data_IF_460052873166
#
_entry.id   IF_460052873166
#
_cell.length_a   1.000
_cell.length_b   1.000
_cell.length_c   1.000
_cell.angle_alpha   90.00
_cell.angle_beta   90.00
_cell.angle_gamma   90.00
#
_symmetry.space_group_name_H-M   'P 1'
#
loop_
_entity.id
_entity.type
_entity.pdbx_description
1 polymer ?
#
# COMPACT_ATOMS: atom_id res chain seq x y z
N UNK A 1 12.18 54.41 -4.51
CA UNK A 1 12.98 53.29 -3.94
C UNK A 1 11.86 52.61 -3.95
N UNK A 2 11.45 51.57 -4.69
CA UNK A 2 10.80 50.55 -4.70
C UNK A 2 11.17 49.18 -4.57
N UNK A 3 11.69 48.47 -3.62
CA UNK A 3 12.01 46.91 -3.61
C UNK A 3 11.39 46.16 -3.76
N UNK A 4 11.47 45.53 -4.91
CA UNK A 4 10.95 44.30 -5.56
C UNK A 4 11.94 43.33 -4.45
N UNK A 5 10.99 42.46 -4.09
CA UNK A 5 10.65 41.05 -3.13
C UNK A 5 10.92 39.91 -3.86
N UNK A 6 12.24 39.72 -5.10
CA UNK A 6 11.72 38.38 -5.98
C UNK A 6 11.84 36.84 -4.48
N UNK A 7 10.20 36.76 -4.56
CA UNK A 7 9.95 35.81 -4.22
C UNK A 7 10.50 34.56 -5.05
N UNK A 8 11.70 34.06 -4.43
CA UNK A 8 12.10 32.44 -4.83
C UNK A 8 11.32 31.70 -4.40
N UNK A 9 10.26 30.60 -5.07
CA UNK A 9 10.36 29.33 -4.93
C UNK A 9 10.94 28.63 -5.42
N UNK A 10 12.03 28.02 -3.73
CA UNK A 10 12.86 26.70 -4.42
C UNK A 10 12.20 26.03 -4.49
N UNK A 11 11.66 25.36 -6.10
CA UNK A 11 11.21 24.13 -6.38
C UNK A 11 12.23 22.89 -6.43
N UNK A 12 11.90 22.37 -4.74
CA UNK A 12 13.11 21.56 -5.10
C UNK A 12 12.90 20.36 -5.65
N UNK A 13 13.22 20.49 -7.26
CA UNK A 13 13.31 19.55 -8.27
C UNK A 13 14.34 18.26 -7.73
N UNK A 14 14.32 17.41 -6.73
CA UNK A 14 14.89 15.94 -7.18
C UNK A 14 15.00 16.06 -8.50
N UNK A 15 16.02 16.26 -9.10
CA UNK A 15 16.35 15.38 -10.48
C UNK A 15 16.14 13.77 -10.48
N UNK A 16 15.06 13.63 -11.06
CA UNK A 16 14.70 12.58 -11.39
C UNK A 16 15.39 11.99 -13.09
N UNK A 17 15.99 11.46 -13.09
CA UNK A 17 16.27 10.79 -14.38
C UNK A 17 14.90 10.53 -14.90
N UNK A 18 14.27 10.63 -16.34
CA UNK A 18 13.51 10.68 -17.37
C UNK A 18 12.88 9.16 -17.11
N UNK A 19 12.90 8.46 -16.21
CA UNK A 19 12.22 6.42 -16.37
C UNK A 19 11.00 6.56 -15.42
N UNK A 20 9.81 7.61 -14.53
CA UNK A 20 8.82 7.82 -14.09
C UNK A 20 7.87 7.67 -15.04
N UNK A 21 6.75 6.28 -14.53
CA UNK A 21 5.49 6.35 -15.08
C UNK A 21 4.21 6.40 -14.28
N UNK A 22 2.96 6.60 -14.17
CA UNK A 22 2.11 6.55 -13.55
C UNK A 22 1.85 5.09 -13.08
N UNK A 23 1.80 4.95 -11.91
CA UNK A 23 1.57 3.63 -11.48
C UNK A 23 0.08 2.88 -12.09
N UNK A 24 0.44 1.65 -13.08
CA UNK A 24 -0.85 0.90 -13.42
C UNK A 24 -0.88 -0.45 -13.32
N UNK A 25 -2.11 -0.63 -12.67
CA UNK A 25 -2.45 -1.83 -12.29
C UNK A 25 -3.57 -2.73 -13.48
N UNK A 26 -2.78 -3.70 -13.71
CA UNK A 26 -3.64 -4.74 -14.47
C UNK A 26 -4.74 -6.07 -13.07
N UNK A 27 -5.40 -6.50 -13.17
CA UNK A 27 -6.68 -7.05 -12.09
C UNK A 27 -6.50 -8.30 -13.06
N UNK A 28 -6.13 -9.20 -12.03
CA UNK A 28 -6.01 -10.82 -12.57
C UNK A 28 -7.24 -11.32 -11.89
N UNK A 29 -7.96 -12.01 -12.41
CA UNK A 29 -9.03 -13.10 -11.18
C UNK A 29 -9.16 -14.84 -11.97
N UNK A 30 -9.75 -15.41 -11.38
CA UNK A 30 -10.16 -16.99 -12.00
C UNK A 30 -11.63 -16.76 -12.23
N UNK A 31 -11.59 -17.14 -13.73
CA UNK A 31 -13.07 -17.06 -14.21
C UNK A 31 -13.86 -17.68 -13.52
N UNK A 32 -14.09 -18.64 -12.07
CA UNK A 32 -14.58 -19.28 -11.13
C UNK A 32 -15.15 -18.58 -10.10
N UNK A 33 -14.31 -17.25 -9.64
CA UNK A 33 -14.49 -16.67 -8.73
C UNK A 33 -15.57 -15.79 -9.08
N UNK A 34 -16.21 -15.38 -10.07
CA UNK A 34 -16.92 -14.88 -10.16
C UNK A 34 -16.74 -12.80 -10.32
N UNK A 35 -17.83 -12.29 -10.11
CA UNK A 35 -18.10 -10.93 -9.78
C UNK A 35 -18.33 -10.39 -8.43
N UNK A 36 -17.95 -9.64 -7.41
CA UNK A 36 -18.29 -9.16 -6.49
C UNK A 36 -19.77 -8.34 -6.20
N UNK A 37 -19.72 -7.94 -5.39
CA UNK A 37 -21.17 -7.06 -5.15
C UNK A 37 -20.40 -5.84 -5.75
N UNK A 38 -21.02 -5.27 -6.59
CA UNK A 38 -20.87 -3.37 -7.52
C UNK A 38 -20.13 -2.68 -6.74
N UNK A 39 -20.88 -2.72 -5.39
CA UNK A 39 -19.76 -1.66 -4.65
C UNK A 39 -18.82 -2.15 -4.24
N UNK A 40 -18.07 -3.33 -3.87
CA UNK A 40 -16.84 -3.67 -3.85
C UNK A 40 -16.07 -3.28 -5.50
N UNK A 41 -16.87 -3.58 -6.57
CA UNK A 41 -16.07 -3.59 -7.92
C UNK A 41 -15.61 -2.31 -7.68
N UNK A 42 -16.31 -1.66 -7.54
CA UNK A 42 -17.03 0.24 -8.02
C UNK A 42 -15.39 0.98 -7.36
N UNK A 43 -15.62 0.22 -5.86
CA UNK A 43 -14.11 0.48 -4.57
C UNK A 43 -12.90 0.55 -4.80
N UNK A 44 -12.89 -0.90 -5.47
CA UNK A 44 -11.66 -1.72 -6.37
C UNK A 44 -11.33 -0.49 -7.02
N UNK A 45 -12.23 -0.32 -7.77
CA UNK A 45 -11.64 0.20 -9.49
C UNK A 45 -11.26 1.94 -8.88
N UNK A 46 -12.21 2.16 -8.08
CA UNK A 46 -11.69 3.59 -7.92
C UNK A 46 -10.41 3.91 -6.56
N UNK A 47 -9.80 2.79 -6.11
CA UNK A 47 -9.11 2.89 -5.17
C UNK A 47 -7.77 3.12 -6.19
N UNK A 48 -7.75 1.80 -7.42
CA UNK A 48 -6.82 1.73 -8.49
C UNK A 48 -6.48 2.91 -9.25
N UNK A 49 -7.73 3.72 -9.32
CA UNK A 49 -7.50 4.87 -10.40
C UNK A 49 -6.94 5.80 -9.71
N UNK A 50 -7.63 6.10 -8.79
CA UNK A 50 -6.80 7.38 -7.54
C UNK A 50 -5.43 6.76 -7.25
N UNK A 51 -4.99 5.69 -6.92
CA UNK A 51 -3.51 5.48 -6.94
C UNK A 51 -2.63 5.60 -8.09
N UNK A 52 -3.23 5.38 -8.98
CA UNK A 52 -2.79 5.68 -10.43
C UNK A 52 -2.50 7.00 -10.89
N UNK A 53 -3.23 7.52 -10.24
CA UNK A 53 -3.53 9.36 -10.25
C UNK A 53 -1.84 9.57 -9.26
N UNK A 54 -1.82 9.39 -8.48
CA UNK A 54 -0.94 9.42 -7.17
C UNK A 54 0.04 9.31 -7.45
N UNK A 55 0.32 8.13 -7.64
CA UNK A 55 1.73 7.25 -7.55
C UNK A 55 2.49 7.01 -8.66
N UNK A 56 3.64 7.40 -8.79
CA UNK A 56 4.46 7.45 -9.96
C UNK A 56 5.52 5.86 -9.57
N UNK A 57 6.11 5.24 -10.68
CA UNK A 57 7.14 4.34 -10.15
C UNK A 57 7.84 4.48 -11.94
N UNK A 58 8.99 3.55 -11.26
CA UNK A 58 10.40 3.72 -12.23
C UNK A 58 10.07 2.32 -13.03
N UNK A 59 10.09 2.67 -14.54
CA UNK A 59 9.36 1.79 -15.26
C UNK A 59 10.50 0.69 -16.02
N UNK A 60 10.66 -0.40 -15.39
CA UNK A 60 11.69 -1.66 -15.88
C UNK A 60 11.42 -2.33 -16.74
N UNK A 61 10.06 -1.61 -18.03
CA UNK A 61 10.03 -2.50 -18.92
C UNK A 61 9.19 -3.57 -18.78
N UNK A 62 8.50 -4.11 -19.94
CA UNK A 62 8.35 -5.19 -20.24
C UNK A 62 8.81 -6.43 -19.48
N UNK A 63 8.09 -7.20 -18.47
CA UNK A 63 8.31 -8.49 -17.73
C UNK A 63 6.99 -9.31 -17.74
N UNK A 64 8.16 -10.47 -17.65
CA UNK A 64 6.97 -11.94 -18.59
C UNK A 64 5.86 -12.13 -16.91
N UNK A 65 5.07 -12.36 -16.72
CA UNK A 65 4.21 -13.55 -15.94
C UNK A 65 3.96 -14.72 -15.99
N UNK A 66 4.41 -16.01 -15.70
CA UNK A 66 4.43 -17.24 -16.32
C UNK A 66 2.86 -17.87 -15.33
N UNK A 67 2.32 -18.48 -15.94
CA UNK A 67 1.32 -19.69 -15.09
C UNK A 67 2.29 -20.23 -13.84
N UNK A 68 3.37 -20.24 -13.69
CA UNK A 68 4.18 -20.59 -12.44
C UNK A 68 4.31 -19.21 -11.33
N UNK A 69 4.37 -18.29 -11.85
CA UNK A 69 4.62 -17.28 -11.30
C UNK A 69 2.99 -17.07 -10.10
N UNK A 70 2.06 -17.00 -11.10
CA UNK A 70 0.90 -16.74 -10.34
C UNK A 70 0.20 -18.14 -9.42
N UNK A 71 0.36 -19.36 -9.67
CA UNK A 71 0.76 -20.53 -8.91
C UNK A 71 1.77 -20.13 -7.63
N UNK A 72 2.47 -20.01 -7.53
CA UNK A 72 3.55 -19.44 -6.49
C UNK A 72 2.96 -18.49 -5.98
N UNK A 73 2.27 -17.26 -6.24
CA UNK A 73 1.85 -16.18 -5.43
C UNK A 73 0.39 -16.85 -4.77
N UNK A 74 -0.35 -17.56 -5.48
CA UNK A 74 -1.28 -17.90 -5.06
C UNK A 74 -2.19 -19.25 -5.67
N UNK A 75 -2.35 -20.24 -4.62
CA UNK A 75 -3.14 -21.61 -4.61
C UNK A 75 -4.06 -21.40 -5.30
N UNK A 76 -4.74 -20.45 -5.19
CA UNK A 76 -5.70 -20.34 -5.87
C UNK A 76 -6.50 -20.64 -7.13
N UNK A 77 -5.44 -20.18 -7.77
CA UNK A 77 -5.21 -20.16 -9.76
C UNK A 77 -4.67 -21.33 -9.80
N UNK A 78 -4.84 -22.12 -8.77
CA UNK A 78 -3.78 -23.56 -9.57
C UNK A 78 -4.60 -24.52 -10.42
N UNK A 79 -6.61 -24.42 -9.86
CA UNK A 79 -7.75 -24.75 -10.16
C UNK A 79 -8.18 -23.75 -11.52
N UNK A 80 -7.18 -22.52 -11.72
CA UNK A 80 -8.70 -21.95 -12.85
C UNK A 80 -7.94 -22.19 -14.48
N UNK A 81 -8.59 -22.53 -14.87
CA UNK A 81 -8.17 -22.85 -16.44
C UNK A 81 -8.42 -21.55 -17.18
N UNK A 82 -8.93 -20.49 -16.99
CA UNK A 82 -9.09 -19.55 -17.79
C UNK A 82 -9.22 -18.42 -16.56
N UNK A 83 -8.56 -17.18 -17.02
CA UNK A 83 -8.30 -15.89 -16.49
C UNK A 83 -9.24 -14.72 -16.89
N UNK A 84 -9.57 -13.88 -16.23
CA UNK A 84 -10.35 -12.57 -17.08
C UNK A 84 -8.62 -11.58 -16.04
N UNK A 85 -8.64 -10.62 -17.15
CA UNK A 85 -7.33 -9.45 -17.32
C UNK A 85 -8.69 -8.10 -17.41
N UNK A 86 -8.57 -7.78 -16.11
CA UNK A 86 -9.52 -6.01 -16.36
C UNK A 86 -7.89 -5.17 -16.56
N UNK A 87 -7.85 -4.33 -17.34
CA UNK A 87 -7.01 -3.12 -17.71
C UNK A 87 -7.90 -1.89 -17.08
N UNK A 88 -7.84 -1.11 -15.91
CA UNK A 88 -8.75 -0.08 -15.41
C UNK A 88 -7.67 0.98 -15.74
N UNK A 89 -8.39 1.65 -16.64
CA UNK A 89 -7.98 3.31 -17.32
C UNK A 89 -8.36 4.08 -16.31
N UNK A 90 -8.20 5.53 -16.93
CA UNK A 90 -8.78 6.67 -16.08
C UNK A 90 -10.16 6.51 -16.57
N UNK A 91 -11.06 5.91 -17.89
CA UNK A 91 -12.19 6.07 -17.83
C UNK A 91 -13.01 4.77 -17.88
N UNK A 92 -12.07 3.96 -18.29
CA UNK A 92 -12.96 2.64 -18.97
C UNK A 92 -11.98 1.75 -18.25
N UNK A 93 -12.88 0.52 -18.10
CA UNK A 93 -12.33 -0.47 -17.43
C UNK A 93 -12.45 -1.89 -18.93
N UNK A 94 -10.91 -2.42 -19.40
CA UNK A 94 -11.10 -3.26 -20.36
C UNK A 94 -11.16 -4.64 -20.14
N UNK A 95 -11.91 -5.98 -20.15
CA UNK A 95 -11.58 -7.12 -19.85
C UNK A 95 -11.43 -7.92 -20.83
N UNK A 96 -9.95 -8.95 -20.54
CA UNK A 96 -9.74 -9.77 -21.72
C UNK A 96 -9.68 -10.96 -21.32
N UNK A 97 -10.32 -12.22 -21.83
CA UNK A 97 -10.53 -13.84 -20.93
C UNK A 97 -9.49 -14.84 -21.62
N UNK A 98 -8.30 -15.14 -20.86
CA UNK A 98 -7.29 -15.93 -21.50
C UNK A 98 -7.40 -17.13 -20.67
N UNK A 99 -7.03 -18.53 -21.56
CA UNK A 99 -6.17 -19.49 -21.17
C UNK A 99 -5.42 -19.59 -20.53
N UNK A 100 -5.31 -20.18 -18.89
CA UNK A 100 -4.21 -20.72 -18.30
C UNK A 100 -3.34 -21.77 -18.16
N UNK A 101 -3.11 -21.69 -19.14
CA UNK A 101 -2.27 -22.82 -19.59
C UNK A 101 -0.62 -23.27 -19.28
N UNK A 102 0.16 -24.15 -19.37
CA UNK A 102 1.52 -23.78 -19.34
C UNK A 102 2.11 -23.30 -20.36
N UNK A 103 1.81 -22.35 -21.77
CA UNK A 103 2.16 -21.89 -22.56
C UNK A 103 1.84 -20.42 -22.27
N UNK A 104 0.80 -20.54 -21.32
CA UNK A 104 0.89 -19.05 -20.33
C UNK A 104 1.90 -17.96 -20.36
N UNK A 105 1.85 -16.90 -21.10
CA UNK A 105 2.63 -15.80 -21.00
C UNK A 105 2.05 -14.64 -20.98
N UNK A 106 2.03 -13.53 -19.92
CA UNK A 106 1.85 -12.45 -19.86
C UNK A 106 2.48 -11.41 -19.92
N UNK A 107 3.23 -10.66 -21.05
CA UNK A 107 4.05 -9.44 -21.18
C UNK A 107 3.60 -8.54 -20.33
N UNK A 108 3.85 -7.56 -20.06
CA UNK A 108 3.54 -6.37 -18.88
C UNK A 108 4.44 -5.95 -17.84
N UNK A 109 4.50 -4.41 -17.69
CA UNK A 109 5.35 -3.53 -17.25
C UNK A 109 4.19 -2.87 -16.49
N UNK A 110 3.27 -3.23 -16.25
CA UNK A 110 2.19 -2.66 -15.62
C UNK A 110 2.29 -3.83 -13.89
N UNK A 111 1.89 -3.33 -12.45
CA UNK A 111 1.98 -3.92 -11.54
C UNK A 111 0.49 -5.13 -11.80
N UNK A 112 0.62 -6.56 -11.53
CA UNK A 112 -0.20 -7.29 -11.26
C UNK A 112 -0.94 -7.43 -10.20
N UNK A 113 -2.37 -7.53 -10.40
CA UNK A 113 -2.90 -7.85 -8.52
C UNK A 113 -3.82 -8.73 -9.10
N UNK A 114 -3.45 -9.78 -8.32
CA UNK A 114 -4.86 -11.16 -8.40
C UNK A 114 -5.69 -11.22 -7.33
N UNK A 115 -6.92 -10.93 -7.85
CA UNK A 115 -8.13 -11.06 -6.84
C UNK A 115 -8.39 -12.36 -6.45
N UNK A 116 -8.79 -12.63 -5.68
CA UNK A 116 -9.27 -14.07 -4.63
C UNK A 116 -10.35 -13.80 -3.86
N UNK A 117 -11.22 -14.47 -3.37
CA UNK A 117 -11.79 -14.91 -2.77
C UNK A 117 -11.39 -16.59 -1.36
N UNK A 118 -10.61 -16.20 -0.13
CA UNK A 118 -10.07 -17.38 0.39
C UNK A 118 -11.06 -17.69 1.72
N UNK A 119 -12.72 -18.19 1.68
CA UNK A 119 -13.68 -18.32 2.04
C UNK A 119 -13.23 -19.07 3.35
N UNK A 120 -12.48 -19.78 3.36
CA UNK A 120 -11.51 -20.15 4.72
C UNK A 120 -11.01 -19.53 6.20
N UNK A 121 -10.20 -18.37 5.06
CA UNK A 121 -9.53 -17.03 5.59
C UNK A 121 -10.73 -16.29 6.36
N UNK A 122 -11.80 -16.06 5.03
CA UNK A 122 -12.49 -14.93 5.60
C UNK A 122 -13.68 -15.43 6.65
N UNK A 123 -13.44 -16.83 6.87
CA UNK A 123 -14.60 -17.57 8.37
C UNK A 123 -13.47 -17.85 9.32
N UNK A 124 -12.74 -17.95 9.32
CA UNK A 124 -11.06 -17.60 10.65
C UNK A 124 -11.20 -16.32 10.35
N UNK A 125 -11.03 -15.01 10.20
CA UNK A 125 -10.85 -13.62 10.36
C UNK A 125 -12.02 -12.80 10.15
N UNK A 126 -12.99 -12.76 11.50
CA UNK A 126 -14.86 -12.87 10.97
C UNK A 126 -14.55 -10.94 11.18
N UNK A 127 -13.51 -10.33 11.17
CA UNK A 127 -13.14 -8.78 10.81
C UNK A 127 -12.27 -7.96 10.04
N UNK A 128 -11.85 -8.97 8.85
CA UNK A 128 -11.47 -8.50 8.12
C UNK A 128 -11.85 -8.25 6.52
N UNK A 129 -11.84 -7.38 5.95
CA UNK A 129 -12.73 -7.05 4.57
C UNK A 129 -12.11 -7.26 3.60
N UNK A 130 -10.61 -7.03 3.97
CA UNK A 130 -9.71 -7.47 2.50
C UNK A 130 -8.37 -7.99 3.56
N UNK A 131 -7.18 -8.51 2.66
CA UNK A 131 -6.04 -8.37 2.91
C UNK A 131 -5.34 -8.78 1.46
N UNK A 132 -4.02 -8.06 1.54
CA UNK A 132 -3.20 -8.24 0.19
C UNK A 132 -1.76 -8.44 1.07
N UNK A 133 -1.06 -8.76 -0.16
CA UNK A 133 0.05 -8.65 0.15
C UNK A 133 1.19 -8.71 -1.11
N UNK A 134 2.40 -8.74 -1.67
CA UNK A 134 3.31 -8.78 -2.72
C UNK A 134 3.29 -10.22 -2.84
N UNK A 135 3.58 -10.90 -3.48
CA UNK A 135 3.87 -12.62 -4.44
C UNK A 135 5.40 -12.09 -4.53
N UNK A 136 6.18 -11.81 -5.05
CA UNK A 136 7.51 -12.10 -5.56
C UNK A 136 8.40 -11.10 -5.14
N UNK A 137 9.13 -10.81 -4.48
CA UNK A 137 10.22 -9.75 -5.03
C UNK A 137 10.94 -10.46 -6.02
N UNK A 138 11.96 -10.22 -7.06
CA UNK A 138 12.61 -10.51 -8.03
C UNK A 138 13.78 -9.44 -8.28
N UNK A 139 15.35 -9.58 -7.67
CA UNK A 139 15.94 -9.04 -8.20
C UNK A 139 16.29 -7.68 -7.01
N UNK A 140 15.69 -7.82 -6.04
CA UNK A 140 15.51 -6.59 -5.14
C UNK A 140 15.16 -5.32 -6.00
N UNK A 141 14.41 -5.93 -6.80
CA UNK A 141 12.76 -4.70 -7.48
C UNK A 141 11.45 -5.05 -6.79
N UNK A 142 11.22 -4.16 -7.25
CA UNK A 142 9.63 -4.00 -6.68
C UNK A 142 9.01 -5.19 -7.28
N UNK A 143 7.61 -5.43 -6.47
CA UNK A 143 7.33 -6.17 -6.55
C UNK A 143 6.63 -6.31 -8.26
N UNK A 144 6.17 -7.37 -8.98
CA UNK A 144 5.58 -7.26 -10.20
C UNK A 144 4.48 -7.65 -10.36
N UNK A 145 4.34 -8.68 -9.04
CA UNK A 145 2.50 -9.23 -8.82
C UNK A 145 2.45 -8.90 -7.35
N UNK A 146 0.91 -8.51 -7.09
CA UNK A 146 0.86 -8.72 -5.07
C UNK A 146 -0.61 -9.44 -5.65
N UNK A 147 -1.34 -9.60 -4.46
CA UNK A 147 -2.80 -10.22 -4.32
C UNK A 147 -3.45 -9.74 -3.44
N UNK A 148 -4.34 -9.61 -3.25
CA UNK A 148 -6.09 -9.24 -2.76
C UNK A 148 -6.75 -10.31 -2.63
N UNK A 149 -6.98 -11.00 -1.31
CA UNK A 149 -7.90 -11.33 -1.14
C UNK A 149 -9.26 -10.78 -0.37
N UNK A 150 -10.31 -10.66 -1.07
CA UNK A 150 -11.42 -9.72 -0.62
C UNK A 150 -12.61 -10.57 0.28
N UNK A 151 -13.05 -10.60 1.23
CA UNK A 151 -13.84 -11.06 1.99
C UNK A 151 -15.55 -10.51 1.63
N UNK A 152 -16.23 -11.31 0.75
CA UNK A 152 -17.49 -9.90 0.84
C UNK A 152 -18.41 -10.69 2.41
N UNK A 153 -19.22 -10.17 1.99
CA UNK A 153 -20.50 -10.42 3.15
C UNK A 153 -20.81 -8.53 3.97
N UNK A 154 -21.74 -8.99 5.22
CA UNK A 154 -22.63 -8.28 6.00
C UNK A 154 -21.63 -7.40 6.57
N UNK A 155 -20.72 -7.55 6.62
CA UNK A 155 -19.41 -6.38 7.01
C UNK A 155 -19.57 -5.47 6.27
N UNK A 156 -19.87 -5.11 5.02
CA UNK A 156 -20.20 -4.55 3.79
C UNK A 156 -20.57 -3.47 4.24
N UNK A 157 -22.11 -3.90 5.08
CA UNK A 157 -23.49 -3.16 5.09
C UNK A 157 -23.28 -2.21 6.02
N UNK A 158 -22.50 -1.67 6.63
CA UNK A 158 -22.35 -0.49 7.62
C UNK A 158 -20.62 -0.11 7.13
N UNK A 159 -19.73 -0.58 6.21
CA UNK A 159 -18.51 -0.13 5.90
C UNK A 159 -18.86 0.81 4.73
N UNK A 160 -18.24 2.27 5.03
CA UNK A 160 -17.92 3.27 3.89
C UNK A 160 -16.87 3.83 3.16
N UNK A 161 -15.77 3.08 3.64
CA UNK A 161 -14.32 3.84 3.09
C UNK A 161 -13.89 2.66 2.67
N UNK A 162 -14.74 1.72 2.07
CA UNK A 162 -14.63 0.95 0.61
C UNK A 162 -13.10 1.29 -0.21
N UNK A 163 -13.52 2.16 -0.47
CA UNK A 163 -11.75 2.90 -1.97
C UNK A 163 -10.32 3.06 -0.84
N UNK A 164 -10.95 3.72 0.46
CA UNK A 164 -9.40 3.72 1.48
C UNK A 164 -9.30 1.96 1.79
N UNK A 165 -10.02 1.14 2.03
CA UNK A 165 -9.67 -0.11 2.24
C UNK A 165 -8.46 -0.25 1.01
N UNK A 166 -9.34 -0.44 -0.41
CA UNK A 166 -8.40 -1.15 -1.28
C UNK A 166 -7.40 -0.60 -1.98
N UNK A 167 -6.87 0.94 -1.57
CA UNK A 167 -5.71 1.88 -1.21
C UNK A 167 -5.08 1.29 -0.29
N UNK A 168 -5.36 1.51 1.09
CA UNK A 168 -4.54 0.69 2.15
C UNK A 168 -4.19 -1.26 1.83
N UNK A 169 -4.87 -1.69 0.84
CA UNK A 169 -4.57 -2.90 0.81
C UNK A 169 -3.35 -3.12 -0.09
N UNK A 170 -3.94 -2.15 -1.45
CA UNK A 170 -2.99 -2.01 -2.62
C UNK A 170 -1.65 -1.51 -1.69
N UNK A 171 -1.46 -0.99 -0.96
CA UNK A 171 0.22 -0.28 -0.68
C UNK A 171 0.26 -1.52 0.29
N UNK A 172 -0.05 -2.06 1.00
CA UNK A 172 0.77 -3.45 1.28
C UNK A 172 1.37 -4.69 0.07
N UNK A 173 0.60 -4.48 -1.03
CA UNK A 173 0.70 -5.78 -1.91
C UNK A 173 1.99 -4.85 -3.32
N UNK A 174 2.01 -3.56 -2.71
CA UNK A 174 2.97 -2.59 -3.52
C UNK A 174 4.61 -2.93 -2.68
N UNK A 175 4.16 -3.30 -1.26
CA UNK A 175 5.40 -3.97 -0.60
C UNK A 175 5.61 -2.88 0.90
N UNK A 176 4.62 -1.95 1.66
CA UNK A 176 4.10 -0.48 2.41
C UNK A 176 4.00 -2.24 3.68
N UNK A 177 4.95 -2.06 4.12
CA UNK A 177 4.87 -3.00 5.56
C UNK A 177 5.40 -3.96 5.65
N UNK A 178 5.66 -4.37 4.42
CA UNK A 178 5.83 -5.95 4.34
C UNK A 178 7.13 -6.52 3.03
N UNK A 179 7.58 -5.71 3.05
CA UNK A 179 8.84 -5.77 1.84
C UNK A 179 9.68 -4.58 3.50
N UNK A 180 10.52 -5.26 4.12
CA UNK A 180 11.71 -4.76 5.23
C UNK A 180 12.83 -4.66 4.43
N UNK A 181 14.24 -3.67 4.68
CA UNK A 181 15.25 -3.77 4.59
C UNK A 181 15.77 -4.41 5.09
N UNK A 182 17.02 -4.93 4.92
CA UNK A 182 18.05 -5.85 5.23
C UNK A 182 17.93 -5.72 7.73
N UNK A 183 17.96 -7.00 8.45
CA UNK A 183 18.20 -6.84 9.51
C UNK A 183 19.29 -5.60 10.21
N UNK A 184 20.42 -5.22 9.55
CA UNK A 184 21.40 -4.68 9.39
C UNK A 184 21.10 -3.09 9.53
N UNK A 185 20.06 -3.34 8.19
CA UNK A 185 19.68 -1.76 7.86
C UNK A 185 18.41 -0.90 9.14
N UNK A 186 18.10 -1.82 9.69
CA UNK A 186 16.72 -1.65 10.72
C UNK A 186 17.57 -1.08 12.13
N UNK A 187 17.60 -0.17 12.05
CA UNK A 187 18.20 0.70 13.58
C UNK A 187 16.77 1.07 14.34
N UNK A 188 16.82 -0.20 15.16
CA UNK A 188 15.04 0.41 15.57
C UNK A 188 15.39 0.77 17.11
N UNK A 189 15.11 2.24 17.25
CA UNK A 189 15.32 2.73 18.37
C UNK A 189 15.00 1.67 19.36
N UNK A 190 15.74 1.82 20.63
CA UNK A 190 15.72 1.17 21.68
C UNK A 190 14.58 1.12 22.50
N UNK A 191 13.77 0.13 22.70
CA UNK A 191 11.88 0.10 22.77
C UNK A 191 12.06 0.85 24.25
N UNK A 192 11.32 1.95 23.49
CA UNK A 192 10.98 2.95 24.80
C UNK A 192 9.47 2.20 25.06
N UNK A 193 9.82 1.78 26.70
CA UNK A 193 8.72 1.60 27.44
C UNK A 193 8.17 2.95 28.32
N UNK A 194 7.10 3.35 28.26
CA UNK A 194 6.22 4.21 28.71
C UNK A 194 5.03 3.53 29.15
N UNK A 195 4.09 4.27 30.64
CA UNK A 195 2.94 4.07 31.22
C UNK A 195 1.73 4.83 30.19
N UNK A 196 0.92 3.81 29.88
CA UNK A 196 -0.05 3.91 29.06
C UNK A 196 -1.10 4.20 30.51
N UNK A 197 -1.98 5.21 30.34
CA UNK A 197 -3.15 5.58 31.08
C UNK A 197 -4.69 5.56 30.20
N UNK A 198 -5.62 4.84 30.59
CA UNK A 198 -7.06 5.16 30.07
C UNK A 198 -7.66 6.05 29.92
N UNK A 199 -8.18 7.00 29.22
CA UNK A 199 -8.97 8.01 29.47
C UNK A 199 -9.82 7.93 30.96
N UNK A 200 -10.54 6.83 30.60
CA UNK A 200 -11.38 6.85 31.72
C UNK A 200 -11.13 6.19 33.22
N UNK A 201 -9.58 5.63 33.40
CA UNK A 201 -9.38 5.53 34.72
C UNK A 201 -7.93 5.96 34.70
N UNK A 202 -7.86 7.32 35.16
CA UNK A 202 -6.22 7.91 35.90
C UNK A 202 -5.60 7.21 36.36
N UNK A 203 -6.20 5.99 37.63
CA UNK A 203 -5.47 5.03 38.17
C UNK A 203 -4.98 3.41 37.46
N UNK A 204 -5.35 3.17 36.70
CA UNK A 204 -4.86 2.28 36.11
C UNK A 204 -3.71 2.49 35.00
N UNK A 205 -2.33 2.38 35.43
CA UNK A 205 -1.50 2.17 34.17
C UNK A 205 -0.60 1.05 34.12
N UNK A 206 -0.54 1.22 32.85
CA UNK A 206 -0.15 -0.45 31.90
C UNK A 206 1.22 -0.03 31.47
N UNK A 207 2.54 -0.58 31.10
CA UNK A 207 3.54 -0.61 30.55
C UNK A 207 3.55 -0.92 29.15
N UNK A 208 3.37 -0.04 28.21
CA UNK A 208 3.63 -0.30 26.97
C UNK A 208 4.40 0.33 26.35
N UNK A 209 4.94 -0.30 25.12
CA UNK A 209 5.98 -0.21 24.14
C UNK A 209 5.63 0.51 23.08
N UNK A 210 6.42 1.57 22.92
CA UNK A 210 6.61 1.80 21.37
C UNK A 210 7.32 0.72 20.69
N UNK A 211 7.22 1.13 19.37
CA UNK A 211 7.81 0.60 18.27
C UNK A 211 8.11 1.34 17.19
N UNK A 212 9.26 1.06 16.30
CA UNK A 212 9.30 2.16 15.03
C UNK A 212 9.97 1.53 13.71
N UNK A 213 9.25 2.20 13.14
CA UNK A 213 9.58 2.00 11.26
C UNK A 213 10.94 2.64 11.31
N UNK A 214 11.99 1.90 11.36
CA UNK A 214 12.94 2.16 11.50
C UNK A 214 14.54 2.40 10.34
N UNK A 215 13.97 2.47 9.34
CA UNK A 215 14.44 2.77 7.91
C UNK A 215 13.73 3.34 7.03
N UNK A 216 13.11 4.16 7.42
CA UNK A 216 12.25 4.98 6.49
C UNK A 216 12.62 6.65 6.97
N UNK A 217 13.66 6.98 7.03
CA UNK A 217 14.65 8.36 6.86
C UNK A 217 13.55 9.79 6.85
N UNK A 218 13.60 9.58 5.47
CA UNK A 218 12.66 10.08 4.54
C UNK A 218 11.20 10.78 5.35
N UNK A 219 10.22 9.38 5.89
CA UNK A 219 9.28 9.43 6.56
C UNK A 219 9.27 9.86 7.73
N UNK A 220 10.36 9.92 8.67
CA UNK A 220 10.70 10.53 9.81
C UNK A 220 10.66 12.40 9.69
N UNK A 221 11.74 12.50 8.89
CA UNK A 221 11.55 14.22 8.07
C UNK A 221 9.98 14.57 8.21
N UNK A 222 9.18 13.91 7.15
CA UNK A 222 7.86 14.16 6.93
C UNK A 222 7.11 14.24 8.27
N UNK A 223 6.93 13.08 8.71
CA UNK A 223 6.36 13.48 10.42
C UNK A 223 6.79 14.21 10.99
N UNK A 224 8.04 14.78 11.07
CA UNK A 224 8.70 15.76 12.16
C UNK A 224 7.81 17.29 11.92
N UNK A 225 7.55 17.67 10.24
CA UNK A 225 7.07 18.70 9.86
C UNK A 225 5.21 18.51 10.41
N UNK A 226 4.68 17.32 9.96
CA UNK A 226 3.21 17.18 10.37
C UNK A 226 2.49 16.95 11.91
N UNK A 227 3.83 16.47 12.42
CA UNK A 227 3.38 16.56 14.11
C UNK A 227 4.00 18.15 14.74
N UNK A 228 4.91 18.85 14.34
CA UNK A 228 5.22 19.76 15.07
C UNK A 228 6.87 19.18 16.00
N UNK A 229 6.91 18.34 15.63
CA UNK A 229 7.89 18.17 16.92
C UNK A 229 9.44 17.07 16.28
N UNK A 230 10.08 18.58 16.26
CA UNK A 230 11.84 18.26 15.82
C UNK A 230 12.46 17.15 16.78
N UNK A 231 11.98 16.74 17.99
CA UNK A 231 12.71 15.75 18.21
C UNK A 231 12.35 13.80 18.35
N UNK A 232 11.17 14.24 17.27
CA UNK A 232 11.35 12.77 17.02
C UNK A 232 12.07 11.93 16.21
N UNK A 233 12.39 10.59 16.96
CA UNK A 233 13.25 9.75 16.38
C UNK A 233 12.87 8.85 15.41
N UNK A 234 11.85 8.47 15.44
CA UNK A 234 11.39 7.37 14.09
C UNK A 234 10.06 7.19 14.38
N UNK A 235 9.45 6.54 13.31
CA UNK A 235 7.73 6.16 12.94
C UNK A 235 7.64 5.24 13.95
N UNK A 236 6.50 5.78 14.87
CA UNK A 236 5.81 4.63 15.27
C UNK A 236 4.72 3.35 15.18
N UNK A 237 4.79 2.24 14.75
CA UNK A 237 4.37 1.45 14.74
C UNK A 237 3.04 0.93 15.80
N UNK A 238 2.02 -0.08 15.27
CA UNK A 238 0.95 -0.37 15.79
C UNK A 238 1.45 -1.65 16.77
N UNK A 239 2.30 -2.34 16.34
CA UNK A 239 2.87 -3.78 16.05
C UNK A 239 4.67 -3.90 16.22
N UNK A 240 4.40 -5.40 16.47
CA UNK A 240 5.97 -5.38 16.30
C UNK A 240 6.09 -6.34 14.70
N UNK A 241 5.32 -6.40 13.74
CA UNK A 241 5.08 -6.86 12.82
C UNK A 241 5.90 -5.60 11.68
N UNK A 242 5.80 -4.59 12.15
CA UNK A 242 5.43 -3.12 11.82
C UNK A 242 5.26 -2.99 10.52
N UNK A 243 3.28 -3.44 10.35
CA UNK A 243 2.98 -3.66 9.14
C UNK A 243 2.14 -1.62 8.88
N UNK A 244 1.92 -1.35 9.95
CA UNK A 244 0.84 -0.43 10.13
C UNK A 244 1.38 0.71 10.72
N UNK A 245 0.88 1.81 10.68
CA UNK A 245 1.36 3.13 11.67
C UNK A 245 0.45 2.95 12.81
N UNK A 246 1.21 3.62 13.37
CA UNK A 246 0.63 3.79 15.24
C UNK A 246 -0.98 4.71 15.26
N UNK A 247 -2.01 3.66 15.16
CA UNK A 247 -3.37 4.50 15.16
C UNK A 247 -3.20 5.89 16.05
N UNK A 248 -2.82 6.06 17.29
CA UNK A 248 -3.09 7.13 18.41
C UNK A 248 -1.96 7.72 18.46
N UNK A 249 -0.80 7.83 17.15
CA UNK A 249 0.18 8.82 16.55
C UNK A 249 -0.70 9.33 15.16
N UNK A 250 -0.99 9.13 14.34
CA UNK A 250 -1.25 9.11 13.13
C UNK A 250 -2.88 9.27 12.72
N UNK A 251 -3.96 9.34 13.67
CA UNK A 251 -4.97 8.95 13.36
C UNK A 251 -5.70 8.49 12.48
N UNK A 252 -6.31 9.31 11.27
CA UNK A 252 -6.67 8.91 10.02
C UNK A 252 -5.87 8.93 8.83
N UNK A 253 -4.02 8.34 9.52
CA UNK A 253 -3.49 8.18 7.76
C UNK A 253 -4.25 6.90 7.24
N UNK A 254 -3.73 6.85 6.07
CA UNK A 254 -4.27 5.30 5.01
C UNK A 254 -3.75 4.31 6.08
N UNK A 255 -2.85 4.68 6.60
CA UNK A 255 -1.82 3.15 6.62
C UNK A 255 -1.81 2.82 8.42
N UNK A 256 -3.01 3.29 9.03
CA UNK A 256 -3.40 2.74 10.20
C UNK A 256 -3.99 1.55 10.40
N UNK A 257 -4.06 0.25 11.33
CA UNK A 257 -4.66 -0.67 10.99
C UNK A 257 -6.53 -0.41 11.28
N UNK A 258 -6.80 0.78 11.56
CA UNK A 258 -8.00 1.17 12.00
C UNK A 258 -8.93 2.25 10.83
N UNK A 259 -9.01 1.69 9.75
CA UNK A 259 -9.85 2.55 8.92
C UNK A 259 -11.24 3.83 9.41
N UNK A 260 -11.30 4.95 9.50
CA UNK A 260 -12.19 5.76 9.48
C UNK A 260 -13.45 5.60 8.61
N UNK A 261 -14.52 5.50 9.00
CA UNK A 261 -15.57 5.41 7.62
C UNK A 261 -16.20 6.72 7.47
N UNK A 262 -15.43 7.61 7.77
CA UNK A 262 -15.13 9.03 6.78
C UNK A 262 -14.20 9.50 6.18
N UNK A 263 -13.31 9.76 6.36
CA UNK A 263 -12.23 10.55 5.48
C UNK A 263 -10.68 9.30 6.22
N UNK A 264 -9.92 8.73 4.78
CA UNK A 264 -8.62 7.99 5.67
C UNK A 264 -7.17 8.94 4.52
N UNK A 265 -6.59 9.33 4.87
CA UNK A 265 -5.39 10.30 4.45
C UNK A 265 -4.50 9.36 4.12
N UNK A 266 -3.74 9.41 2.64
CA UNK A 266 -2.48 9.18 2.50
C UNK A 266 -1.67 10.23 2.05
N UNK A 267 -0.71 10.24 3.31
CA UNK A 267 0.06 11.45 3.37
C UNK A 267 1.55 10.86 2.84
N UNK A 268 1.98 11.76 3.26
CA UNK A 268 4.09 12.36 2.63
C UNK A 268 4.58 11.54 3.85
N UNK A 269 3.97 10.71 4.64
CA UNK A 269 4.80 9.95 5.58
C UNK A 269 4.81 8.78 4.80
N UNK A 270 3.22 8.30 4.69
CA UNK A 270 3.12 6.94 4.21
C UNK A 270 3.84 6.58 2.65
N UNK A 271 3.76 7.88 1.89
CA UNK A 271 4.30 8.21 0.66
C UNK A 271 6.01 7.60 1.02
N UNK A 272 6.68 8.56 1.69
CA UNK A 272 8.17 8.39 2.14
C UNK A 272 8.64 6.85 2.34
N UNK A 273 7.52 6.41 3.39
CA UNK A 273 8.06 4.84 3.80
C UNK A 273 7.85 3.96 2.56
N UNK A 274 6.69 4.15 1.72
CA UNK A 274 6.43 3.15 0.64
C UNK A 274 8.08 4.12 -0.59
N UNK A 275 8.27 4.76 -0.65
CA UNK A 275 9.83 5.31 -1.12
C UNK A 275 11.12 4.52 -0.54
N UNK A 276 11.34 4.18 0.70
CA UNK A 276 12.27 3.65 1.61
C UNK A 276 11.66 2.27 1.45
N UNK A 277 11.12 1.53 1.40
CA UNK A 277 10.34 0.14 1.16
C UNK A 277 10.67 -0.58 -0.35
N UNK A 278 12.02 -0.95 -0.30
CA UNK A 278 12.52 -1.70 -1.06
C UNK A 278 13.49 -2.81 -0.90
N UNK A 279 13.93 -3.75 -1.37
CA UNK A 279 14.93 -4.73 -1.49
C UNK A 279 16.36 -4.10 -2.57
N UNK A 280 17.65 -4.49 -1.70
CA UNK A 280 18.76 -4.04 -2.16
C UNK A 280 19.18 -2.21 -2.07
N UNK A 281 20.40 -1.97 -2.98
CA UNK A 281 20.83 -0.59 -3.03
C UNK A 281 19.95 0.11 -3.73
N UNK A 282 18.89 0.13 -4.43
CA UNK A 282 18.27 0.77 -5.23
C UNK A 282 16.83 1.31 -4.85
N UNK A 283 16.77 2.27 -4.29
CA UNK A 283 15.43 3.34 -3.59
C UNK A 283 14.08 3.19 -4.60
N UNK A 284 12.94 3.12 -4.32
CA UNK A 284 11.96 3.77 -5.23
C UNK A 284 11.96 5.26 -4.75
N UNK A 285 11.70 6.26 -6.41
CA UNK A 285 12.03 7.31 -5.94
C UNK A 285 9.68 7.29 -6.14
N UNK A 286 9.10 7.79 -5.28
CA UNK A 286 7.63 7.98 -5.37
C UNK A 286 7.60 9.27 -5.88
N UNK A 287 7.43 9.99 -7.10
CA UNK A 287 7.23 11.41 -7.89
C UNK A 287 5.53 11.20 -7.68
N UNK A 288 5.62 11.84 -5.98
CA UNK A 288 4.02 11.97 -5.65
C UNK A 288 3.37 13.46 -5.94
N UNK A 289 3.08 13.71 -6.77
CA UNK A 289 1.80 14.86 -6.49
C UNK A 289 1.32 14.63 -5.34
N UNK A 290 0.86 14.72 -4.08
CA UNK A 290 -0.14 14.67 -3.13
C UNK A 290 -0.08 16.35 -2.98
N UNK A 291 -1.82 16.48 -3.18
CA UNK A 291 -2.18 17.61 -2.73
C UNK A 291 -2.51 18.07 -1.40
N UNK A 292 -1.43 19.08 -1.09
CA UNK A 292 -1.34 20.02 0.66
C UNK A 292 -2.27 19.40 1.73
N UNK A 293 -2.27 18.82 2.35
CA UNK A 293 -2.56 18.82 3.77
C UNK A 293 -2.64 20.27 4.02
N UNK A 294 -4.00 20.41 3.44
CA UNK A 294 -4.29 21.74 4.17
C UNK A 294 -5.53 20.97 5.44
N UNK A 295 -5.05 21.59 6.40
CA UNK A 295 -5.61 21.35 7.83
C UNK A 295 -7.70 21.69 7.85
#
# INVERSE_FOLDING_TARGET
>A
MRSLIALFTISVFTICDSKYVPLSIVTIRSNQLGSFDARIEQSLTDAIRNLSGIISVLDYGERNITRAIIHQCSTRFMSATTIILSNIGERRTFEEKMRLNDLFLLKTSRFALLLENNKKLCKSQPQMLASASPCIVQDNKRPLLGFINICPGMRWNGFYAGVDLFRHEILHSLGFGTLMPSTESQKSPGNVLYKWTYPWSMTFKKQAKRRFLDFAQKAVIEARKHLGCPSLVGIETDSADKIHLNEYVYGNELMTPILSNVSNRFSYISAAILEETYFGDNGLCIAMYIEYWNL
#
